data_IF_765152783355
#
_entry.id   IF_765152783355
#
_cell.length_a   1.000
_cell.length_b   1.000
_cell.length_c   1.000
_cell.angle_alpha   90.00
_cell.angle_beta   90.00
_cell.angle_gamma   90.00
#
_symmetry.space_group_name_H-M   'P 1'
#
loop_
_entity.id
_entity.type
_entity.pdbx_description
1 polymer ?
#
# COMPACT_ATOMS: atom_id res chain seq x y z
N UNK A 1 -51.38 -13.63 -10.33
CA UNK A 1 -50.10 -13.43 -8.47
C UNK A 1 -49.07 -14.09 -9.11
N UNK A 2 -49.40 -15.74 -9.73
CA UNK A 2 -48.05 -16.51 -9.68
C UNK A 2 -46.74 -16.26 -10.22
N UNK A 3 -46.87 -15.53 -11.25
CA UNK A 3 -45.49 -15.41 -12.29
C UNK A 3 -44.15 -14.36 -11.69
N UNK A 4 -44.65 -13.67 -10.71
CA UNK A 4 -43.67 -13.19 -9.98
C UNK A 4 -42.58 -13.61 -9.30
N UNK A 5 -43.09 -14.64 -8.35
CA UNK A 5 -42.30 -15.46 -7.30
C UNK A 5 -41.52 -16.08 -7.81
N UNK A 6 -41.36 -16.89 -9.17
CA UNK A 6 -40.12 -17.08 -9.81
C UNK A 6 -38.64 -16.54 -10.50
N UNK A 7 -39.53 -15.30 -10.55
CA UNK A 7 -38.89 -14.15 -10.92
C UNK A 7 -37.93 -13.22 -9.78
N UNK A 8 -38.64 -13.31 -8.64
CA UNK A 8 -37.78 -12.85 -7.41
C UNK A 8 -36.77 -13.66 -6.99
N UNK A 9 -37.36 -15.09 -7.00
CA UNK A 9 -36.33 -15.89 -6.85
C UNK A 9 -35.10 -15.82 -7.48
N UNK A 10 -34.93 -15.81 -8.87
CA UNK A 10 -34.51 -15.52 -9.85
C UNK A 10 -33.41 -14.44 -9.74
N UNK A 11 -34.16 -13.54 -9.36
CA UNK A 11 -33.06 -11.98 -9.22
C UNK A 11 -32.52 -12.95 -7.55
N UNK A 12 -32.78 -13.22 -6.68
CA UNK A 12 -32.25 -13.57 -5.44
C UNK A 12 -31.19 -14.54 -5.49
N UNK A 13 -31.30 -15.64 -6.64
CA UNK A 13 -30.31 -16.53 -6.62
C UNK A 13 -29.01 -16.05 -7.75
N UNK A 14 -29.44 -15.32 -8.26
CA UNK A 14 -28.56 -14.63 -9.34
C UNK A 14 -27.46 -13.78 -8.37
N UNK A 15 -27.84 -12.83 -7.32
CA UNK A 15 -27.31 -12.07 -6.38
C UNK A 15 -25.95 -12.84 -5.41
N UNK A 16 -26.85 -13.71 -4.88
CA UNK A 16 -26.22 -15.10 -4.14
C UNK A 16 -24.76 -15.89 -5.20
N UNK A 17 -25.40 -15.94 -6.46
CA UNK A 17 -24.13 -16.02 -7.16
C UNK A 17 -23.32 -15.00 -7.64
N UNK A 18 -23.47 -13.94 -7.67
CA UNK A 18 -22.61 -12.39 -7.62
C UNK A 18 -21.76 -12.35 -6.39
N UNK A 19 -22.37 -13.05 -5.27
CA UNK A 19 -21.17 -12.92 -4.54
C UNK A 19 -20.46 -13.83 -3.98
N UNK A 20 -20.96 -15.17 -4.53
CA UNK A 20 -19.93 -16.26 -4.22
C UNK A 20 -18.56 -16.10 -5.00
N UNK A 21 -18.95 -15.71 -6.58
CA UNK A 21 -17.96 -15.27 -7.33
C UNK A 21 -17.03 -14.09 -6.64
N UNK A 22 -17.35 -12.99 -5.92
CA UNK A 22 -16.74 -12.46 -5.38
C UNK A 22 -15.61 -13.02 -4.09
N UNK A 23 -16.28 -14.19 -3.71
CA UNK A 23 -15.63 -14.71 -2.33
C UNK A 23 -14.95 -16.41 -2.95
N UNK A 24 -14.97 -16.19 -4.32
CA UNK A 24 -13.96 -17.12 -5.13
C UNK A 24 -14.54 -18.67 -4.36
N UNK A 25 -15.74 -18.94 -4.34
CA UNK A 25 -16.39 -20.35 -4.41
C UNK A 25 -17.01 -20.43 -5.67
N UNK A 26 -16.35 -20.92 -6.73
CA UNK A 26 -16.79 -21.14 -7.79
C UNK A 26 -17.40 -21.92 -7.91
N UNK A 27 -17.68 -23.27 -7.33
CA UNK A 27 -18.81 -24.22 -7.51
C UNK A 27 -20.18 -23.39 -7.21
N UNK A 28 -20.30 -22.91 -5.87
CA UNK A 28 -21.50 -22.40 -5.48
C UNK A 28 -21.94 -21.35 -6.22
N UNK A 29 -21.15 -20.46 -6.72
CA UNK A 29 -21.57 -19.62 -8.27
C UNK A 29 -21.89 -20.12 -9.49
N UNK A 30 -21.53 -21.51 -9.82
CA UNK A 30 -22.07 -22.30 -10.93
C UNK A 30 -23.61 -22.29 -10.99
N UNK A 31 -23.31 -23.48 -9.71
CA UNK A 31 -25.15 -23.52 -8.96
C UNK A 31 -25.99 -22.82 -8.94
N UNK A 32 -25.90 -22.00 -8.17
CA UNK A 32 -27.01 -20.66 -8.16
C UNK A 32 -26.55 -20.22 -9.73
N UNK A 33 -25.84 -19.96 -10.61
CA UNK A 33 -26.37 -19.42 -11.89
C UNK A 33 -27.23 -20.13 -12.50
N UNK A 34 -27.14 -21.24 -12.53
CA UNK A 34 -27.50 -22.41 -13.24
C UNK A 34 -29.37 -22.32 -12.51
N UNK A 35 -29.52 -22.33 -11.04
CA UNK A 35 -30.74 -22.70 -10.54
C UNK A 35 -31.33 -20.88 -10.75
N UNK A 36 -30.71 -19.95 -10.87
CA UNK A 36 -31.40 -18.49 -11.83
C UNK A 36 -31.58 -18.71 -13.20
N UNK A 37 -30.41 -19.05 -13.83
CA UNK A 37 -31.30 -19.09 -15.09
C UNK A 37 -32.62 -20.34 -15.43
N UNK A 38 -32.43 -21.04 -15.09
CA UNK A 38 -33.74 -22.20 -15.56
C UNK A 38 -34.79 -21.52 -14.78
N UNK A 39 -34.88 -20.78 -13.77
CA UNK A 39 -36.13 -19.96 -12.82
C UNK A 39 -36.66 -19.06 -13.79
N UNK A 40 -35.81 -18.29 -14.67
CA UNK A 40 -35.95 -17.39 -15.38
C UNK A 40 -36.48 -17.85 -16.42
N UNK A 41 -36.18 -19.08 -16.90
CA UNK A 41 -36.68 -20.05 -18.28
C UNK A 41 -38.10 -20.25 -17.71
N UNK A 42 -38.36 -20.60 -16.65
CA UNK A 42 -39.49 -21.14 -16.37
C UNK A 42 -40.59 -20.15 -16.22
N UNK A 43 -40.28 -18.70 -16.15
CA UNK A 43 -41.02 -17.36 -15.81
C UNK A 43 -41.16 -17.47 -17.27
N UNK A 44 -40.50 -17.32 -18.34
CA UNK A 44 -40.63 -16.52 -19.71
C UNK A 44 -42.21 -17.63 -19.96
N UNK A 45 -41.79 -19.08 -20.28
CA UNK A 45 -42.86 -19.93 -20.25
C UNK A 45 -44.31 -19.72 -19.89
N UNK A 46 -44.01 -19.54 -18.82
CA UNK A 46 -45.31 -19.38 -17.68
C UNK A 46 -45.98 -17.75 -18.58
N UNK A 47 -45.17 -17.18 -18.70
CA UNK A 47 -45.54 -15.80 -19.55
C UNK A 47 -46.25 -15.86 -20.42
N UNK A 48 -46.09 -16.75 -21.84
CA UNK A 48 -46.30 -17.53 -22.70
C UNK A 48 -47.71 -17.97 -23.13
N UNK A 49 -47.69 -18.77 -21.88
CA UNK A 49 -49.11 -19.68 -22.34
C UNK A 49 -50.32 -18.62 -21.48
N UNK A 50 -50.06 -17.33 -20.86
CA UNK A 50 -51.10 -16.59 -20.67
C UNK A 50 -51.58 -15.48 -21.90
N UNK A 51 -51.21 -15.84 -23.58
CA UNK A 51 -51.67 -14.84 -24.14
C UNK A 51 -52.90 -14.94 -24.96
N UNK A 52 -53.72 -14.25 -24.11
CA UNK A 52 -54.97 -13.38 -24.55
C UNK A 52 -54.55 -11.90 -25.21
N UNK A 53 -54.49 -12.38 -26.69
CA UNK A 53 -54.32 -11.34 -27.36
C UNK A 53 -54.21 -9.89 -27.32
N UNK A 54 -54.97 -9.71 -26.72
CA UNK A 54 -55.56 -7.98 -26.29
C UNK A 54 -54.69 -6.99 -26.19
N UNK A 55 -53.31 -7.56 -25.53
CA UNK A 55 -52.06 -5.96 -25.38
C UNK A 55 -50.78 -6.60 -25.17
N UNK A 56 -50.59 -6.73 -26.88
CA UNK A 56 -49.41 -6.94 -27.04
C UNK A 56 -47.92 -5.87 -27.18
N UNK A 57 -48.32 -5.03 -27.14
CA UNK A 57 -47.31 -3.86 -27.27
C UNK A 57 -46.65 -3.30 -25.72
N UNK A 58 -47.09 -3.53 -24.93
CA UNK A 58 -46.71 -3.37 -23.36
C UNK A 58 -46.08 -4.28 -22.92
N UNK A 59 -45.85 -5.25 -23.54
CA UNK A 59 -45.69 -6.75 -22.86
C UNK A 59 -43.76 -6.94 -23.19
N UNK A 60 -43.13 -6.73 -24.72
CA UNK A 60 -41.91 -6.84 -25.06
C UNK A 60 -41.02 -6.29 -24.27
N UNK A 61 -41.45 -4.86 -23.16
CA UNK A 61 -40.37 -4.29 -22.14
C UNK A 61 -39.56 -5.48 -21.92
N UNK A 62 -40.78 -6.48 -20.87
CA UNK A 62 -40.57 -7.39 -19.47
C UNK A 62 -39.54 -8.64 -20.33
N UNK A 63 -40.00 -8.41 -21.62
CA UNK A 63 -39.33 -10.13 -22.38
C UNK A 63 -38.25 -9.56 -22.61
N UNK A 64 -37.96 -8.41 -23.52
CA UNK A 64 -36.58 -7.84 -23.65
C UNK A 64 -35.65 -7.28 -22.70
N UNK A 65 -36.01 -7.17 -21.24
CA UNK A 65 -35.08 -6.74 -20.19
C UNK A 65 -34.66 -8.48 -19.66
N UNK A 66 -35.45 -9.32 -19.41
CA UNK A 66 -35.29 -11.07 -19.29
C UNK A 66 -34.15 -11.36 -20.17
N UNK A 67 -34.11 -11.37 -21.50
CA UNK A 67 -33.44 -11.51 -22.70
C UNK A 67 -32.16 -11.47 -22.44
N UNK A 68 -31.84 -9.70 -22.12
CA UNK A 68 -30.45 -9.28 -22.08
C UNK A 68 -30.13 -9.75 -20.47
N UNK A 69 -30.85 -9.76 -19.30
CA UNK A 69 -30.20 -10.30 -18.39
C UNK A 69 -29.76 -11.85 -18.70
N UNK A 70 -30.06 -12.35 -19.11
CA UNK A 70 -29.14 -14.03 -19.95
C UNK A 70 -28.60 -13.89 -20.52
N UNK A 71 -28.52 -12.68 -21.60
CA UNK A 71 -27.54 -12.56 -22.23
C UNK A 71 -26.38 -12.06 -21.74
N UNK A 72 -26.45 -10.99 -20.65
CA UNK A 72 -25.50 -11.03 -19.87
C UNK A 72 -24.83 -12.22 -18.50
N UNK A 73 -25.97 -12.98 -18.07
CA UNK A 73 -25.47 -14.07 -17.08
C UNK A 73 -24.82 -14.95 -18.24
N UNK A 74 -24.89 -15.46 -19.16
CA UNK A 74 -24.59 -16.59 -20.13
C UNK A 74 -22.88 -15.88 -20.80
N UNK A 75 -22.88 -14.65 -20.96
CA UNK A 75 -21.59 -13.99 -20.85
C UNK A 75 -20.63 -14.26 -19.42
N UNK A 76 -21.44 -13.74 -18.54
CA UNK A 76 -20.85 -14.00 -17.15
C UNK A 76 -20.12 -15.13 -17.16
N UNK A 77 -20.91 -16.18 -17.26
CA UNK A 77 -20.91 -17.87 -16.69
C UNK A 77 -19.81 -18.24 -18.05
N UNK A 78 -19.67 -17.78 -19.22
CA UNK A 78 -18.98 -17.90 -20.05
C UNK A 78 -17.33 -17.38 -19.37
N UNK A 79 -17.65 -16.53 -19.75
CA UNK A 79 -16.10 -15.87 -19.14
C UNK A 79 -15.89 -17.03 -17.60
N UNK A 80 -16.46 -17.05 -16.94
CA UNK A 80 -16.11 -18.15 -15.56
C UNK A 80 -15.39 -19.01 -16.12
N UNK A 81 -16.71 -19.87 -16.98
CA UNK A 81 -15.73 -21.18 -17.03
C UNK A 81 -14.52 -20.86 -17.92
N UNK A 82 -14.11 -19.71 -19.20
CA UNK A 82 -13.15 -19.80 -19.88
C UNK A 82 -12.09 -19.48 -18.74
N UNK A 83 -12.04 -18.88 -17.42
CA UNK A 83 -10.76 -18.81 -16.69
C UNK A 83 -10.56 -20.37 -16.36
N UNK A 84 -11.76 -20.89 -15.75
CA UNK A 84 -11.43 -22.48 -14.92
C UNK A 84 -10.96 -23.52 -16.27
N UNK A 85 -11.14 -23.27 -17.34
CA UNK A 85 -10.60 -24.09 -18.16
C UNK A 85 -8.93 -24.48 -18.35
N UNK A 86 -8.17 -25.52 -17.53
CA UNK A 86 -7.02 -25.90 -17.61
C UNK A 86 -6.67 -25.63 -19.32
N UNK A 87 -5.16 -24.51 -18.73
CA UNK A 87 -4.49 -24.89 -20.05
C UNK A 87 -4.33 -25.74 -21.27
N UNK A 88 -3.89 -26.84 -20.98
CA UNK A 88 -3.68 -28.04 -21.37
C UNK A 88 -4.89 -28.10 -22.74
N UNK A 89 -6.51 -27.14 -22.47
CA UNK A 89 -7.36 -27.87 -23.20
C UNK A 89 -7.68 -26.84 -24.31
N UNK A 90 -5.83 -25.58 -24.44
CA UNK A 90 -6.45 -24.56 -25.31
C UNK A 90 -5.36 -24.59 -26.04
N UNK A 91 -4.24 -25.49 -25.90
CA UNK A 91 -3.15 -26.05 -26.69
C UNK A 91 -3.97 -25.68 -28.41
N UNK A 92 -4.99 -25.90 -29.53
CA UNK A 92 -5.40 -25.24 -30.28
C UNK A 92 -5.82 -24.36 -30.88
N UNK A 93 -5.43 -23.02 -29.82
CA UNK A 93 -6.30 -22.16 -29.57
C UNK A 93 -4.98 -20.73 -29.30
N UNK A 94 -4.40 -20.69 -29.82
CA UNK A 94 -2.74 -19.98 -29.55
C UNK A 94 -3.58 -18.74 -28.81
N UNK A 95 -4.30 -17.88 -29.51
CA UNK A 95 -4.45 -16.37 -29.70
C UNK A 95 -5.41 -16.47 -28.69
N UNK A 96 -6.72 -17.24 -27.93
CA UNK A 96 -7.21 -17.43 -27.07
C UNK A 96 -6.30 -17.59 -25.70
N UNK A 97 -5.56 -18.52 -25.25
CA UNK A 97 -4.60 -18.69 -24.54
C UNK A 97 -3.84 -17.47 -24.53
N UNK A 98 -2.96 -16.62 -25.06
CA UNK A 98 -2.33 -15.54 -24.56
C UNK A 98 -3.54 -14.42 -23.74
N UNK A 99 -4.13 -14.54 -24.56
CA UNK A 99 -5.17 -13.37 -23.81
C UNK A 99 -5.88 -13.86 -22.76
N UNK A 100 -6.07 -15.34 -22.11
CA UNK A 100 -6.69 -15.45 -21.00
C UNK A 100 -5.00 -15.28 -19.99
N UNK A 101 -4.16 -16.00 -20.74
CA UNK A 101 -2.84 -16.07 -19.71
C UNK A 101 -2.50 -14.50 -19.55
N UNK A 102 -2.64 -13.53 -20.13
CA UNK A 102 -2.40 -11.80 -19.97
C UNK A 102 -3.71 -11.31 -18.79
N UNK A 103 -5.20 -12.10 -18.90
CA UNK A 103 -5.88 -11.92 -18.12
C UNK A 103 -5.73 -12.23 -16.19
N UNK A 104 -5.30 -13.66 -16.41
CA UNK A 104 -4.87 -14.72 -14.99
C UNK A 104 -4.10 -14.01 -14.44
N UNK A 105 -2.64 -13.29 -15.14
CA UNK A 105 -1.57 -12.27 -15.03
C UNK A 105 -1.72 -10.87 -14.33
N UNK A 106 -2.84 -10.14 -14.65
CA UNK A 106 -3.70 -9.09 -14.56
C UNK A 106 -4.37 -9.23 -13.23
N UNK A 107 -5.06 -10.13 -13.40
CA UNK A 107 -6.04 -10.74 -11.64
C UNK A 107 -4.83 -11.24 -10.41
N UNK A 108 -4.46 -12.23 -10.87
CA UNK A 108 -2.88 -11.74 -10.14
C UNK A 108 -2.18 -11.22 -9.38
N UNK A 109 -1.67 -10.40 -10.34
CA UNK A 109 -1.07 -8.88 -9.91
C UNK A 109 -1.94 -8.07 -8.70
N UNK A 110 -3.28 -8.11 -9.14
CA UNK A 110 -4.21 -7.02 -8.51
C UNK A 110 -4.38 -7.38 -7.17
N UNK A 111 -4.63 -8.97 -7.09
CA UNK A 111 -4.90 -9.61 -5.88
C UNK A 111 -3.28 -9.17 -5.11
N UNK A 112 -2.11 -9.80 -5.64
CA UNK A 112 -0.93 -9.03 -5.37
C UNK A 112 -0.36 -8.01 -4.58
N UNK A 113 -1.29 -7.11 -5.53
CA UNK A 113 -1.54 -5.78 -4.84
C UNK A 113 -1.95 -5.21 -3.35
N UNK A 114 -3.44 -5.94 -2.91
CA UNK A 114 -3.49 -6.21 -1.97
C UNK A 114 -2.78 -6.32 -0.77
N UNK A 115 -2.23 -7.53 -1.19
CA UNK A 115 -1.50 -8.60 -0.15
C UNK A 115 0.06 -7.59 -0.02
N UNK A 116 0.76 -6.96 -1.07
CA UNK A 116 1.43 -6.30 -0.76
C UNK A 116 1.89 -5.02 0.01
N UNK A 117 0.63 -4.30 -0.31
CA UNK A 117 -0.31 -3.37 0.60
C UNK A 117 -0.22 -3.51 2.14
N UNK A 118 -0.53 -4.58 2.70
CA UNK A 118 -0.88 -4.97 3.36
C UNK A 118 0.67 -5.25 4.75
N UNK A 119 1.51 -5.73 3.89
CA UNK A 119 2.95 -5.96 4.12
C UNK A 119 3.50 -4.90 4.51
N UNK A 120 3.40 -3.85 3.53
CA UNK A 120 3.96 -2.41 3.71
C UNK A 120 3.53 -1.83 4.98
N UNK A 121 2.38 -1.80 5.04
CA UNK A 121 1.40 -1.41 6.39
C UNK A 121 1.80 -2.40 7.75
N UNK A 122 1.72 -3.48 7.63
CA UNK A 122 2.42 -3.98 9.04
C UNK A 122 4.21 -4.02 9.21
N UNK A 123 4.67 -3.32 8.68
CA UNK A 123 6.11 -3.16 8.56
C UNK A 123 6.17 -1.86 9.25
N UNK A 124 5.37 -0.85 8.77
CA UNK A 124 5.74 0.87 9.25
C UNK A 124 5.73 0.65 11.26
N UNK A 125 5.21 0.01 11.79
CA UNK A 125 4.94 -0.15 12.82
C UNK A 125 6.55 -0.75 13.63
N UNK A 126 7.17 -1.83 13.32
CA UNK A 126 8.13 -1.98 13.20
C UNK A 126 9.76 -1.07 12.83
N UNK A 127 9.38 -0.36 11.90
CA UNK A 127 10.30 0.69 11.65
C UNK A 127 10.26 1.60 12.87
N UNK A 128 9.25 2.07 13.06
CA UNK A 128 8.86 3.52 13.85
C UNK A 128 9.64 2.53 14.78
N UNK A 129 9.64 1.80 15.43
CA UNK A 129 10.13 1.24 16.74
C UNK A 129 11.67 1.12 16.63
N UNK A 130 12.64 0.89 15.27
CA UNK A 130 13.51 0.83 15.11
C UNK A 130 14.19 2.47 15.48
N UNK A 131 13.37 2.95 14.77
CA UNK A 131 13.93 4.84 14.33
C UNK A 131 13.64 5.04 16.26
N UNK A 132 12.72 4.91 16.99
CA UNK A 132 12.90 5.31 18.46
C UNK A 132 13.90 4.57 19.37
N UNK A 133 14.76 3.39 18.81
CA UNK A 133 15.76 2.62 19.48
C UNK A 133 16.92 3.11 18.93
N UNK A 134 16.94 4.34 17.99
CA UNK A 134 18.67 4.31 17.08
C UNK A 134 18.99 3.58 16.68
N UNK A 135 18.14 2.70 16.16
CA UNK A 135 18.45 1.95 15.31
C UNK A 135 18.33 2.22 13.79
N UNK A 136 18.71 3.33 12.78
CA UNK A 136 18.79 3.91 12.29
C UNK A 136 19.38 3.25 10.87
N UNK A 137 20.66 2.52 10.46
CA UNK A 137 20.66 2.07 9.33
C UNK A 137 19.76 0.39 9.15
N UNK A 138 19.53 -0.09 10.26
CA UNK A 138 18.76 -0.92 10.06
C UNK A 138 17.22 -0.46 9.80
N UNK A 139 16.52 0.48 10.46
CA UNK A 139 15.52 1.11 9.79
C UNK A 139 15.37 1.86 8.32
N UNK A 140 16.86 1.96 7.68
CA UNK A 140 16.79 2.32 6.62
C UNK A 140 16.82 1.18 5.54
N UNK A 141 17.62 0.28 5.90
CA UNK A 141 17.93 -1.32 4.94
C UNK A 141 15.77 -1.94 4.81
N UNK A 142 15.22 -1.55 5.55
CA UNK A 142 14.14 -1.90 5.85
C UNK A 142 13.40 -1.12 5.09
N UNK A 143 13.32 0.27 4.94
CA UNK A 143 12.53 0.97 4.10
C UNK A 143 12.96 1.13 2.40
N UNK A 144 14.59 0.85 2.33
CA UNK A 144 14.93 0.47 0.92
C UNK A 144 14.11 -0.65 0.39
N UNK A 145 13.69 -2.20 1.18
CA UNK A 145 13.17 -2.93 0.89
C UNK A 145 11.69 -2.53 0.67
N UNK A 146 11.31 -1.57 1.49
CA UNK A 146 9.28 -1.52 1.50
C UNK A 146 9.66 -0.64 -0.13
N UNK A 147 10.86 0.41 0.38
CA UNK A 147 10.09 1.41 -1.33
C UNK A 147 10.29 0.48 -2.92
N UNK A 148 11.43 -0.60 -2.95
CA UNK A 148 11.25 -1.56 -4.31
C UNK A 148 9.87 -2.44 -3.68
N UNK A 149 9.61 -2.71 -3.02
CA UNK A 149 7.80 -3.28 -2.85
C UNK A 149 6.89 -2.14 -3.42
N UNK A 150 6.81 -1.30 -3.36
CA UNK A 150 6.00 -0.42 -3.60
C UNK A 150 6.37 0.37 -5.20
N UNK A 151 7.58 0.70 -5.52
CA UNK A 151 7.61 0.76 -6.95
C UNK A 151 7.36 -0.69 -7.82
N UNK A 152 7.92 -1.82 -7.50
CA UNK A 152 6.90 -2.77 -8.28
C UNK A 152 6.10 -2.94 -8.17
N UNK A 153 4.85 -2.68 -7.43
CA UNK A 153 3.15 -2.97 -7.41
C UNK A 153 2.67 -1.47 -7.89
N UNK A 154 3.29 -0.08 -7.71
CA UNK A 154 2.82 0.61 -8.06
C UNK A 154 1.84 1.63 -7.02
N UNK A 155 2.65 1.36 -5.69
CA UNK A 155 1.58 1.31 -4.65
C UNK A 155 1.99 3.56 -4.02
N UNK A 156 1.50 4.06 -5.44
CA UNK A 156 1.30 5.37 -5.12
C UNK A 156 1.08 6.11 -3.73
N UNK A 157 -0.10 5.79 -3.43
CA UNK A 157 -0.16 6.05 -1.81
C UNK A 157 0.20 6.00 -0.61
N UNK A 158 0.85 5.10 -0.58
CA UNK A 158 2.58 4.69 0.13
C UNK A 158 3.74 5.30 -0.13
N UNK A 159 3.75 5.52 -1.28
CA UNK A 159 5.17 6.02 -1.73
C UNK A 159 5.63 7.40 -0.76
N UNK A 160 4.77 8.32 -1.12
CA UNK A 160 4.94 9.69 -0.12
C UNK A 160 5.61 9.19 1.43
N UNK A 161 4.94 8.47 1.60
CA UNK A 161 5.05 8.27 3.22
C UNK A 161 6.44 7.65 3.65
N UNK A 162 6.69 6.38 3.01
CA UNK A 162 7.96 6.22 2.98
C UNK A 162 9.31 7.32 2.66
N UNK A 163 8.63 7.68 1.68
CA UNK A 163 9.89 8.60 1.20
C UNK A 163 9.74 10.04 2.71
N UNK A 164 9.41 10.23 3.00
CA UNK A 164 8.86 11.15 4.23
C UNK A 164 9.75 10.18 5.09
N UNK A 165 9.85 9.06 5.21
CA UNK A 165 10.56 8.42 6.44
C UNK A 165 11.94 7.74 6.41
N UNK A 166 12.41 7.74 4.71
CA UNK A 166 13.79 7.83 4.49
C UNK A 166 14.24 8.89 4.58
N UNK A 167 13.78 10.28 4.24
CA UNK A 167 14.19 11.91 4.43
C UNK A 167 14.32 11.96 6.07
N UNK A 168 12.90 11.69 7.02
CA UNK A 168 13.34 11.49 8.34
C UNK A 168 14.65 10.90 8.85
N UNK A 169 15.00 9.89 8.32
CA UNK A 169 15.83 8.99 8.53
C UNK A 169 17.02 9.10 8.15
N UNK A 170 17.63 9.93 7.06
CA UNK A 170 18.58 10.36 6.45
C UNK A 170 18.87 11.71 6.96
N UNK A 171 18.17 12.52 7.61
CA UNK A 171 18.36 13.49 8.40
C UNK A 171 18.95 13.01 10.00
N UNK A 172 18.13 12.00 10.51
CA UNK A 172 19.21 11.59 11.71
C UNK A 172 20.13 10.97 11.77
N UNK A 173 20.82 10.22 10.45
CA UNK A 173 22.27 9.96 10.43
C UNK A 173 22.22 11.39 10.05
N UNK A 174 22.30 12.15 9.56
CA UNK A 174 23.31 13.26 8.89
C UNK A 174 23.45 14.15 10.67
N UNK A 175 22.23 14.11 11.82
CA UNK A 175 22.56 14.69 12.75
C UNK A 175 23.94 13.87 13.82
N UNK A 176 23.44 13.10 13.67
CA UNK A 176 24.12 11.90 14.33
C UNK A 176 25.68 11.99 13.73
N UNK A 177 25.90 11.77 12.73
CA UNK A 177 27.41 12.24 12.15
C UNK A 177 27.86 13.77 12.99
N UNK A 178 27.38 14.60 12.19
CA UNK A 178 27.70 15.83 12.80
C UNK A 178 27.92 16.04 13.99
N UNK A 179 27.03 15.49 15.27
CA UNK A 179 26.96 15.53 16.64
C UNK A 179 28.78 14.68 16.86
N UNK A 180 28.83 13.51 17.10
CA UNK A 180 29.99 12.83 16.80
C UNK A 180 31.41 13.76 16.77
N UNK A 181 30.91 14.46 15.19
CA UNK A 181 32.58 15.14 14.90
C UNK A 181 32.70 16.40 14.82
N UNK A 182 31.50 16.59 15.34
CA UNK A 182 31.37 18.31 15.71
C UNK A 182 32.31 18.53 17.15
N UNK A 183 32.79 17.64 17.95
CA UNK A 183 33.29 17.21 19.25
C UNK A 183 35.14 16.97 18.70
N UNK A 184 35.28 16.23 17.95
CA UNK A 184 36.36 15.60 17.28
C UNK A 184 37.32 17.03 15.91
N UNK A 185 36.33 17.19 15.45
CA UNK A 185 36.99 18.04 13.98
C UNK A 185 36.73 19.18 13.97
N UNK A 186 37.42 20.82 13.57
CA UNK A 186 37.41 22.05 13.59
C UNK A 186 36.84 21.77 12.08
N UNK A 187 36.76 21.40 11.57
CA UNK A 187 36.25 21.46 9.80
C UNK A 187 35.77 20.18 9.36
N UNK A 188 34.71 20.13 8.05
CA UNK A 188 33.79 18.93 7.86
C UNK A 188 33.93 19.65 6.18
N UNK A 189 34.20 19.03 5.14
CA UNK A 189 33.44 19.28 3.99
C UNK A 189 31.93 18.60 3.66
N UNK A 190 30.95 19.40 2.86
CA UNK A 190 29.71 18.34 2.36
C UNK A 190 30.21 17.21 1.50
N UNK A 191 31.48 17.07 0.96
CA UNK A 191 31.49 15.35 0.57
C UNK A 191 31.82 14.14 1.16
N UNK A 192 32.45 15.11 2.62
CA UNK A 192 32.94 13.76 3.58
C UNK A 192 31.69 13.49 4.14
N UNK A 193 31.18 14.09 4.43
CA UNK A 193 28.99 13.64 5.18
C UNK A 193 28.71 13.05 4.42
N UNK A 194 28.73 13.21 2.56
CA UNK A 194 28.25 12.42 1.70
C UNK A 194 28.52 10.77 1.53
N UNK A 195 29.98 10.80 1.80
CA UNK A 195 31.01 9.48 1.61
C UNK A 195 30.61 8.97 3.00
N UNK A 196 30.41 9.52 4.23
CA UNK A 196 30.32 8.79 5.10
C UNK A 196 29.20 8.17 5.74
N UNK A 197 28.30 8.59 5.22
CA UNK A 197 26.63 8.71 5.58
C UNK A 197 25.99 8.18 4.40
N UNK A 198 24.62 7.64 4.11
CA UNK A 198 24.04 6.99 3.06
C UNK A 198 23.84 8.21 2.28
N UNK A 199 23.41 9.65 2.44
CA UNK A 199 22.91 11.08 2.10
C UNK A 199 23.78 11.15 0.96
N UNK A 200 23.01 11.15 -0.42
CA UNK A 200 23.56 11.17 -1.93
C UNK A 200 22.92 13.23 -2.07
N UNK A 201 21.97 13.34 -1.13
CA UNK A 201 21.27 14.63 -1.74
C UNK A 201 21.74 15.81 -0.69
N UNK A 202 22.79 16.81 -1.33
CA UNK A 202 23.63 17.78 -0.88
C UNK A 202 22.30 18.69 -0.24
N UNK A 203 21.27 19.01 -0.91
CA UNK A 203 20.29 19.99 -0.75
C UNK A 203 19.86 19.86 0.89
N UNK A 204 19.35 18.33 1.16
CA UNK A 204 19.31 17.64 2.16
C UNK A 204 20.14 17.90 3.94
N UNK A 205 21.44 17.80 3.22
CA UNK A 205 22.90 17.40 3.74
C UNK A 205 22.30 19.45 4.95
N UNK A 206 22.86 19.97 3.57
CA UNK A 206 22.69 22.07 3.84
C UNK A 206 21.74 21.87 4.73
N UNK A 207 20.38 21.81 4.32
CA UNK A 207 19.11 22.06 5.13
C UNK A 207 19.52 21.51 6.73
N UNK A 208 19.40 20.27 6.28
CA UNK A 208 19.83 19.99 7.99
C UNK A 208 20.90 20.31 8.98
N UNK A 209 22.16 21.25 8.29
CA UNK A 209 23.19 21.22 8.63
C UNK A 209 22.62 23.41 9.31
N UNK A 210 22.10 23.58 8.42
CA UNK A 210 21.57 25.27 9.01
C UNK A 210 20.05 25.32 9.90
N UNK A 211 19.83 24.12 9.88
CA UNK A 211 18.31 23.93 10.76
C UNK A 211 19.07 23.65 12.12
N UNK A 212 20.28 22.76 12.31
CA UNK A 212 21.05 22.36 13.31
C UNK A 212 21.64 23.35 14.11
N UNK A 213 22.04 24.42 12.72
CA UNK A 213 22.36 25.95 13.66
C UNK A 213 21.51 26.52 14.06
N UNK A 214 20.93 26.85 13.41
CA UNK A 214 19.79 27.93 13.82
C UNK A 214 18.69 27.21 15.22
N UNK A 215 18.55 26.31 15.25
CA UNK A 215 18.26 25.15 16.48
C UNK A 215 19.39 25.45 17.96
N UNK A 216 20.65 26.23 17.73
CA UNK A 216 21.69 25.93 18.84
C UNK A 216 22.17 23.98 18.88
N UNK A 217 21.64 23.42 17.95
CA UNK A 217 22.10 21.81 18.27
C UNK A 217 23.79 21.73 18.00
N UNK A 218 23.82 22.38 17.15
CA UNK A 218 25.39 22.88 17.27
C UNK A 218 26.06 24.36 16.91
N UNK A 219 27.44 24.56 17.35
CA UNK A 219 27.74 25.79 16.84
C UNK A 219 28.95 25.82 15.88
N UNK A 220 28.52 25.86 14.71
CA UNK A 220 29.58 25.80 13.39
C UNK A 220 28.64 27.25 12.64
N UNK A 221 29.78 27.52 11.70
CA UNK A 221 30.22 28.17 10.64
C UNK A 221 29.86 27.60 9.06
N UNK A 222 28.65 27.59 8.59
CA UNK A 222 28.21 27.23 6.62
C UNK A 222 28.90 27.91 6.00
N UNK A 223 30.17 27.50 5.08
CA UNK A 223 30.78 28.15 4.07
C UNK A 223 29.96 27.60 2.85
N UNK A 224 28.97 28.80 2.05
CA UNK A 224 28.76 28.10 1.00
C UNK A 224 29.73 27.63 -0.32
N UNK A 225 30.34 28.93 -0.03
CA UNK A 225 31.66 28.78 -1.11
C UNK A 225 32.61 27.99 -1.06
N UNK A 226 33.04 26.99 -0.34
CA UNK A 226 33.76 25.85 -0.02
C UNK A 226 33.27 24.66 0.29
N UNK A 227 32.05 24.72 0.68
CA UNK A 227 30.95 23.73 0.95
C UNK A 227 31.44 22.70 2.25
N UNK A 228 32.14 23.92 3.28
CA UNK A 228 32.75 23.15 4.28
C UNK A 228 31.90 24.19 5.81
N UNK A 229 31.82 23.13 6.31
CA UNK A 229 31.38 23.53 8.15
C UNK A 229 32.45 23.66 8.78
N UNK A 230 32.35 24.51 9.86
CA UNK A 230 33.55 24.94 10.67
C UNK A 230 32.98 25.00 12.20
N UNK A 231 33.45 24.13 12.80
CA UNK A 231 32.87 24.10 14.33
C UNK A 231 33.66 25.18 15.08
N UNK A 232 32.59 25.69 16.08
CA UNK A 232 33.53 26.25 17.56
C UNK A 232 33.52 25.12 18.59
N UNK A 233 34.23 24.49 18.19
CA UNK A 233 35.09 23.31 19.38
C UNK A 233 34.43 23.67 20.62
N UNK A 234 35.24 24.75 21.15
CA UNK A 234 35.07 25.00 22.67
C UNK A 234 34.26 25.45 22.78
N UNK A 235 33.02 26.49 22.06
CA UNK A 235 31.80 26.18 22.60
C UNK A 235 30.84 24.94 22.71
N UNK A 236 30.97 24.07 21.97
CA UNK A 236 30.46 22.27 21.81
C UNK A 236 31.06 21.56 22.71
N UNK A 237 31.98 21.97 23.51
CA UNK A 237 32.74 21.03 24.54
C UNK A 237 31.85 21.43 25.80
N UNK A 238 32.24 23.42 25.84
CA UNK A 238 31.46 23.59 27.32
C UNK A 238 30.22 23.62 27.28
N UNK A 239 29.26 23.10 26.23
CA UNK A 239 27.93 22.98 26.71
C UNK A 239 27.68 21.83 26.61
N UNK A 240 28.53 21.06 26.68
CA UNK A 240 28.24 19.66 26.72
C UNK A 240 28.85 19.12 28.38
N UNK A 241 29.82 19.92 28.71
CA UNK A 241 30.57 19.99 29.98
C UNK A 241 29.24 20.60 30.86
N UNK A 242 28.62 21.37 30.79
CA UNK A 242 27.26 22.32 31.04
C UNK A 242 26.05 21.35 31.38
N UNK A 243 26.15 20.00 30.33
CA UNK A 243 24.83 19.55 30.20
C UNK A 243 25.49 18.42 31.06
N UNK A 244 26.34 17.93 31.40
CA UNK A 244 27.02 16.95 32.04
C UNK A 244 27.06 16.93 33.45
N UNK A 245 27.14 18.31 33.57
CA UNK A 245 27.37 19.31 35.17
C UNK A 245 25.74 19.07 35.38
N UNK A 246 24.70 20.13 34.80
CA UNK A 246 23.13 19.57 34.98
C UNK A 246 22.68 17.96 35.31
N UNK A 247 22.87 17.26 34.39
CA UNK A 247 22.76 15.71 34.67
C UNK A 247 23.14 15.48 35.83
N UNK A 248 24.68 15.04 36.21
CA UNK A 248 25.41 15.30 37.43
C UNK A 248 24.25 15.23 38.92
N UNK A 249 24.17 16.97 38.17
CA UNK A 249 22.89 17.25 39.70
C UNK A 249 21.55 16.50 39.94
N UNK A 250 21.19 16.68 38.30
CA UNK A 250 19.49 16.00 38.75
C UNK A 250 19.87 14.35 39.21
N UNK A 251 20.92 13.77 38.81
CA UNK A 251 21.67 12.23 39.31
C UNK A 251 21.29 12.28 41.00
N UNK A 252 21.96 13.24 41.12
CA UNK A 252 22.46 13.23 42.75
C UNK A 252 21.21 13.75 43.30
N UNK A 253 20.83 14.90 43.22
CA UNK A 253 19.50 15.26 43.87
C UNK A 253 18.67 14.52 43.81
N UNK A 254 18.02 13.57 42.78
CA UNK A 254 16.86 12.72 42.71
C UNK A 254 15.67 13.46 42.14
N UNK A 255 15.99 14.79 41.83
CA UNK A 255 14.67 15.51 41.65
C UNK A 255 13.95 14.51 40.50
N UNK A 256 12.23 14.32 40.27
CA UNK A 256 11.69 13.31 39.72
C UNK A 256 11.68 12.04 39.83
N UNK A 257 12.76 11.33 40.60
CA UNK A 257 12.67 10.17 40.97
C UNK A 257 11.38 9.44 41.74
N UNK A 258 9.90 9.12 41.26
CA UNK A 258 8.98 8.40 41.87
C UNK A 258 9.62 7.56 42.74
N UNK A 259 9.35 7.38 43.93
CA UNK A 259 10.17 6.42 45.05
C UNK A 259 8.96 5.43 44.89
N UNK A 260 9.64 4.15 44.25
CA UNK A 260 8.88 3.54 44.35
C UNK A 260 8.61 2.48 45.18
N UNK A 261 7.63 3.30 46.14
CA UNK A 261 6.63 2.56 47.30
C UNK A 261 5.76 1.59 46.74
#
# INVERSE_FOLDING_TARGET
MFPLVPFILGIVFFIISIRSIQILKSERAIISGLIGTILSFFSLIFLGHYNNIEYLEFRFIPVFLEIIIFILLLHTLLVFYLFKIKEEHLKKYSDIKMSLKGWKEFFRRKELRSEKREIVKANLPYINKLIKKDNISTALKELDTLNFIIEKFNLKDLSKKIEDLINFCEILEIKDFLLDKGTNYNIIKIGDIMEKTRVNEKELIVSTINSMIENEEIYAEYFKSTETLKFDKNTNIKEIDKLMEVYKKWETEGIGKRERR
#
